data_IF_166005459739
#
_entry.id   IF_166005459739
#
_cell.length_a   1.000
_cell.length_b   1.000
_cell.length_c   1.000
_cell.angle_alpha   90.00
_cell.angle_beta   90.00
_cell.angle_gamma   90.00
#
_symmetry.space_group_name_H-M   'P 1'
#
loop_
_entity.id
_entity.type
_entity.pdbx_description
1 polymer ?
#
# COMPACT_ATOMS: atom_id res chain seq x y z
N UNK A 1 10.42 9.72 4.16
CA UNK A 1 11.23 9.61 3.30
C UNK A 1 12.35 10.54 2.62
N UNK A 2 14.00 9.98 3.33
CA UNK A 2 15.24 10.77 2.74
C UNK A 2 16.12 10.29 1.88
N UNK A 3 15.39 10.38 0.45
CA UNK A 3 16.46 10.40 -0.62
C UNK A 3 17.67 10.23 -1.14
N UNK A 4 18.91 9.64 -1.10
CA UNK A 4 20.44 9.74 -1.72
C UNK A 4 20.38 9.77 -2.95
N UNK A 5 20.48 10.47 -3.87
CA UNK A 5 20.96 10.61 -5.94
C UNK A 5 22.79 11.11 -5.70
N UNK A 6 23.80 10.30 -6.11
CA UNK A 6 24.60 10.57 -6.75
C UNK A 6 24.73 10.32 -8.00
N UNK A 7 25.21 11.16 -8.76
CA UNK A 7 25.12 11.22 -10.34
C UNK A 7 26.54 11.92 -11.02
N UNK A 8 27.17 10.19 -11.44
CA UNK A 8 28.53 11.36 -12.59
C UNK A 8 28.66 11.12 -13.52
N UNK A 9 27.53 11.28 -14.38
CA UNK A 9 27.10 11.54 -15.60
C UNK A 9 26.47 12.93 -15.89
N UNK A 10 26.97 13.77 -16.83
CA UNK A 10 26.61 14.55 -17.14
C UNK A 10 25.09 14.78 -18.05
N UNK A 11 24.85 13.81 -18.84
CA UNK A 11 24.08 13.56 -19.55
C UNK A 11 22.47 12.44 -18.97
N UNK A 12 22.69 12.60 -17.86
CA UNK A 12 21.76 12.16 -16.97
C UNK A 12 20.82 12.68 -17.12
N UNK A 13 19.48 11.97 -16.56
CA UNK A 13 18.06 11.85 -16.29
C UNK A 13 17.40 11.30 -15.96
N UNK A 14 16.81 11.99 -14.58
CA UNK A 14 16.87 11.43 -12.96
C UNK A 14 15.08 12.16 -12.63
N UNK A 15 14.49 11.66 -12.00
CA UNK A 15 13.62 11.87 -11.66
C UNK A 15 12.93 11.00 -10.08
N UNK A 16 12.53 11.98 -9.00
CA UNK A 16 12.38 10.73 -7.67
C UNK A 16 11.05 11.70 -7.11
N UNK A 17 10.07 10.74 -7.05
CA UNK A 17 8.64 11.03 -6.13
C UNK A 17 8.87 10.22 -4.93
N UNK A 18 7.69 10.47 -4.35
CA UNK A 18 7.82 10.10 -2.81
C UNK A 18 6.65 10.86 -2.33
N UNK A 19 5.17 10.26 -2.09
CA UNK A 19 3.92 10.53 -1.42
C UNK A 19 3.77 9.58 -0.34
N UNK A 20 3.17 10.57 0.73
CA UNK A 20 2.47 10.31 2.11
C UNK A 20 1.35 10.00 1.68
N UNK A 21 0.45 8.85 2.53
CA UNK A 21 -1.21 8.72 2.49
C UNK A 21 -1.64 8.65 3.70
N UNK A 22 -2.70 9.01 3.42
CA UNK A 22 -3.49 8.31 4.95
C UNK A 22 -5.33 7.91 4.98
N UNK A 23 -5.23 6.82 5.18
CA UNK A 23 -6.69 6.44 5.33
C UNK A 23 -7.47 7.27 5.68
N UNK A 24 -8.55 7.97 4.84
CA UNK A 24 -9.35 8.59 5.03
C UNK A 24 -10.22 8.42 5.71
N UNK A 25 -11.37 9.12 7.04
CA UNK A 25 -12.45 9.04 7.66
C UNK A 25 -13.43 8.22 6.85
N UNK A 26 -13.82 9.47 5.59
CA UNK A 26 -15.06 8.94 4.95
C UNK A 26 -14.52 8.41 3.81
N UNK A 27 -13.33 7.42 3.46
CA UNK A 27 -13.00 6.38 2.85
C UNK A 27 -13.68 5.35 3.41
N UNK A 28 -13.29 5.32 5.03
CA UNK A 28 -13.82 4.00 5.71
C UNK A 28 -15.22 4.05 6.30
N UNK A 29 -15.91 5.57 6.48
CA UNK A 29 -17.20 5.51 6.53
C UNK A 29 -18.06 4.90 4.87
N UNK A 30 -17.71 4.95 4.14
CA UNK A 30 -17.74 4.82 2.75
C UNK A 30 -18.13 3.31 2.50
N UNK A 31 -17.11 2.90 2.88
CA UNK A 31 -16.69 1.19 2.84
C UNK A 31 -17.59 0.31 3.96
N UNK A 32 -17.79 0.61 5.36
CA UNK A 32 -18.66 0.38 6.39
C UNK A 32 -20.46 0.46 6.03
N UNK A 33 -20.52 1.59 5.24
CA UNK A 33 -21.94 2.13 4.90
C UNK A 33 -22.64 1.09 3.70
N UNK A 34 -21.40 0.00 3.37
CA UNK A 34 -21.69 -0.75 2.26
C UNK A 34 -21.22 -2.35 2.93
N UNK A 35 -21.75 -2.53 3.99
CA UNK A 35 -21.89 -3.64 4.74
C UNK A 35 -20.46 -4.30 4.94
N UNK A 36 -19.04 -3.54 5.28
CA UNK A 36 -17.63 -3.72 5.39
C UNK A 36 -17.53 -3.50 6.79
N UNK A 37 -16.54 -4.59 7.12
CA UNK A 37 -16.43 -4.17 8.86
C UNK A 37 -14.90 -3.17 8.17
N UNK A 38 -14.83 -2.72 9.68
CA UNK A 38 -13.59 -1.68 9.61
C UNK A 38 -12.06 -2.24 9.17
N UNK A 39 -12.11 -3.57 9.61
CA UNK A 39 -11.02 -4.50 9.16
C UNK A 39 -10.58 -4.55 8.01
N UNK A 40 -12.13 -4.99 7.41
CA UNK A 40 -12.45 -5.18 5.84
C UNK A 40 -11.95 -4.42 5.18
N UNK A 41 -12.71 -3.27 5.19
CA UNK A 41 -12.36 -1.88 4.71
C UNK A 41 -10.54 -1.34 4.91
N UNK A 42 -10.48 -1.22 5.71
CA UNK A 42 -8.51 -0.90 5.49
C UNK A 42 -7.61 -2.14 4.73
N UNK A 43 -8.28 -3.39 5.21
CA UNK A 43 -7.52 -4.51 4.02
C UNK A 43 -7.88 -4.33 2.95
N UNK A 44 -9.00 -3.71 2.01
CA UNK A 44 -9.45 -3.53 0.48
C UNK A 44 -8.75 -2.35 0.60
N UNK A 45 -8.33 -1.30 1.13
CA UNK A 45 -8.14 -0.26 0.83
C UNK A 45 -6.12 -0.27 0.57
N UNK A 46 -5.77 -0.97 1.79
CA UNK A 46 -4.22 -1.25 1.60
C UNK A 46 -3.89 -1.78 0.53
N UNK A 47 -4.61 -3.02 0.54
CA UNK A 47 -4.40 -3.90 -0.83
C UNK A 47 -4.44 -3.52 -1.96
N UNK A 48 -5.08 -2.68 -1.66
CA UNK A 48 -5.82 -1.47 -3.32
C UNK A 48 -4.07 -0.66 -3.29
N UNK A 49 -3.70 0.05 -3.00
CA UNK A 49 -2.26 0.78 -2.69
C UNK A 49 -1.22 -0.75 -2.71
N UNK A 50 -1.25 -1.70 -2.69
CA UNK A 50 0.11 -2.50 -2.86
C UNK A 50 -0.02 -3.25 -3.74
N UNK A 51 -1.33 -2.81 -4.80
CA UNK A 51 -1.40 -3.99 -5.79
C UNK A 51 -0.59 -4.27 -6.88
N UNK A 52 -0.06 -2.73 -7.86
CA UNK A 52 0.79 -2.87 -8.38
C UNK A 52 2.12 -3.07 -8.05
N UNK A 53 2.74 -3.25 -6.59
CA UNK A 53 3.86 -4.09 -6.27
C UNK A 53 3.38 -5.91 -6.60
N UNK A 54 2.60 -5.57 -5.83
CA UNK A 54 2.44 -7.37 -5.43
C UNK A 54 1.98 -8.04 -6.91
N UNK A 55 1.58 -7.13 -7.69
CA UNK A 55 1.91 -7.48 -8.84
C UNK A 55 3.12 -8.19 -9.93
N UNK A 56 4.03 -7.34 -9.36
CA UNK A 56 5.50 -7.75 -9.73
C UNK A 56 6.19 -9.24 -9.19
N UNK A 57 5.26 -9.54 -8.36
CA UNK A 57 5.79 -10.76 -7.27
C UNK A 57 5.00 -12.21 -8.36
N UNK A 58 6.23 -13.09 -8.46
CA UNK A 58 5.49 -14.62 -8.71
C UNK A 58 4.16 -14.65 -7.95
N UNK A 59 3.53 -15.12 -8.41
CA UNK A 59 1.46 -15.75 -8.23
C UNK A 59 2.02 -16.43 -6.67
N UNK A 60 2.50 -17.31 -6.77
CA UNK A 60 2.60 -18.31 -5.33
C UNK A 60 3.24 -17.39 -4.36
N UNK A 61 4.01 -16.13 -4.38
CA UNK A 61 4.65 -15.22 -3.25
C UNK A 61 3.50 -13.92 -3.19
N UNK A 62 2.80 -13.80 -4.30
CA UNK A 62 1.93 -12.94 -4.35
C UNK A 62 0.86 -13.02 -3.21
N UNK A 63 0.15 -14.22 -3.50
CA UNK A 63 -0.95 -14.91 -2.34
C UNK A 63 -0.67 -14.43 -1.23
N UNK A 64 0.74 -15.06 -0.80
CA UNK A 64 1.47 -15.21 0.60
C UNK A 64 1.37 -13.78 1.22
N UNK A 65 1.97 -13.38 0.42
CA UNK A 65 2.58 -11.46 0.94
C UNK A 65 0.76 -11.10 0.91
N UNK A 66 -0.06 -11.01 0.18
CA UNK A 66 -1.70 -10.69 0.89
C UNK A 66 -2.24 -10.81 2.08
N UNK A 67 -2.30 -12.39 2.26
CA UNK A 67 -2.72 -12.92 3.66
C UNK A 67 -2.16 -12.20 4.92
N UNK A 68 -0.41 -12.26 4.68
CA UNK A 68 0.41 -11.43 5.83
C UNK A 68 0.30 -10.24 5.89
N UNK A 69 0.05 -9.73 4.64
CA UNK A 69 -0.36 -8.36 4.83
C UNK A 69 -2.05 -8.22 6.05
N UNK A 70 -2.94 -8.87 5.92
CA UNK A 70 -4.22 -9.17 5.89
C UNK A 70 -3.83 -8.79 8.00
N UNK A 71 -3.53 -10.33 7.79
CA UNK A 71 -2.88 -10.42 9.52
C UNK A 71 -2.30 -9.60 9.97
N UNK A 72 -0.99 -8.80 9.29
CA UNK A 72 -0.77 -7.49 10.36
C UNK A 72 -1.22 -6.12 10.45
N UNK A 73 -2.50 -6.49 9.65
CA UNK A 73 -3.29 -5.15 10.09
C UNK A 73 -4.27 -5.61 10.93
N UNK A 74 -4.63 -6.51 10.67
CA UNK A 74 -5.93 -6.66 12.03
C UNK A 74 -5.22 -6.99 13.79
N UNK A 75 -3.80 -6.71 14.05
CA UNK A 75 -3.37 -6.87 14.99
C UNK A 75 -2.32 -5.17 14.96
N UNK A 76 -2.46 -4.47 14.06
CA UNK A 76 -2.30 -2.89 14.49
C UNK A 76 -3.25 -2.20 14.52
N UNK A 77 -4.44 -2.19 14.08
CA UNK A 77 -5.89 -1.65 14.47
C UNK A 77 -5.88 -1.41 16.03
N UNK A 78 -6.32 -0.27 16.78
CA UNK A 78 -6.54 -0.29 17.79
C UNK A 78 -6.63 1.53 18.06
#
# INVERSE_FOLDING_TARGET
TVPYVDVKNPSAQLEHEATTSRIGEDQLFYCQQRGLSEEDAVSLIVNGFAKEVLKELPMEFAVEAQKLLGVSLEGAIG
#
